data_IF_873181201476
#
_entry.id   IF_873181201476
#
_cell.length_a   1.000
_cell.length_b   1.000
_cell.length_c   1.000
_cell.angle_alpha   90.00
_cell.angle_beta   90.00
_cell.angle_gamma   90.00
#
_symmetry.space_group_name_H-M   'P 1'
#
loop_
_entity.id
_entity.type
_entity.pdbx_description
1 polymer ?
#
# COMPACT_ATOMS: atom_id res chain seq x y z
N UNK A 1 4.29 -13.46 20.55
CA UNK A 1 5.01 -13.00 19.59
C UNK A 1 4.04 -12.70 18.94
N UNK A 2 5.10 -11.70 17.45
CA UNK A 2 4.41 -10.74 16.70
C UNK A 2 4.75 -11.65 15.49
N UNK A 3 3.61 -12.26 14.93
CA UNK A 3 3.61 -12.88 13.70
C UNK A 3 3.08 -11.84 12.19
N UNK A 4 2.58 -11.52 11.19
CA UNK A 4 2.53 -11.64 10.03
C UNK A 4 1.25 -10.66 10.12
N UNK A 5 0.25 -11.73 10.43
CA UNK A 5 -1.29 -11.58 10.49
C UNK A 5 -1.51 -10.23 11.59
N UNK A 6 -1.00 -10.59 13.18
CA UNK A 6 -0.66 -9.48 13.73
C UNK A 6 -0.15 -7.93 13.09
N UNK A 7 0.50 -7.80 12.70
CA UNK A 7 1.40 -6.53 12.00
C UNK A 7 0.37 -6.11 11.43
N UNK A 8 -0.02 -7.17 10.43
CA UNK A 8 -1.21 -6.50 9.24
C UNK A 8 -2.76 -6.03 10.18
N UNK A 9 -2.95 -6.73 10.88
CA UNK A 9 -3.81 -6.20 11.29
C UNK A 9 -3.91 -5.05 11.95
N UNK A 10 -2.78 -4.21 12.57
CA UNK A 10 -2.40 -3.41 13.22
C UNK A 10 -2.47 -2.27 12.03
N UNK A 11 -1.66 -2.96 11.24
CA UNK A 11 -1.38 -1.75 9.80
C UNK A 11 -3.14 -1.26 9.22
N UNK A 12 -3.53 -2.33 8.94
CA UNK A 12 -5.07 -2.51 8.93
C UNK A 12 -6.01 -1.31 9.22
N UNK A 13 -6.09 -1.42 10.77
CA UNK A 13 -6.72 -0.88 11.52
C UNK A 13 -6.14 0.67 11.18
N UNK A 14 -4.97 0.96 11.15
CA UNK A 14 -4.23 2.45 11.17
C UNK A 14 -5.05 2.73 9.67
N UNK A 15 -5.05 2.29 8.49
CA UNK A 15 -5.53 2.65 7.06
C UNK A 15 -6.57 2.58 7.05
N UNK A 16 -7.64 2.10 7.84
CA UNK A 16 -9.33 2.16 7.91
C UNK A 16 -9.20 3.70 8.48
N UNK A 17 -8.76 3.75 9.92
CA UNK A 17 -8.71 5.45 10.03
C UNK A 17 -8.48 6.45 9.22
N UNK A 18 -7.14 5.89 7.68
CA UNK A 18 -7.15 7.21 7.30
C UNK A 18 -8.71 7.90 6.63
N UNK A 19 -8.91 9.18 6.80
CA UNK A 19 -10.19 9.76 6.03
C UNK A 19 -10.57 9.45 4.50
N UNK A 20 -11.97 8.98 4.79
CA UNK A 20 -12.37 8.82 3.25
C UNK A 20 -12.05 7.17 3.14
N UNK A 21 -11.58 6.44 3.78
CA UNK A 21 -10.68 4.86 3.25
C UNK A 21 -11.87 4.17 3.68
N UNK A 22 -12.41 3.17 2.77
CA UNK A 22 -12.65 2.37 2.58
C UNK A 22 -12.02 0.67 1.89
N UNK A 23 -12.32 -0.71 2.59
CA UNK A 23 -11.89 -1.39 1.75
C UNK A 23 -12.89 -2.23 0.91
N UNK A 24 -12.91 -2.95 -0.15
CA UNK A 24 -13.45 -3.95 -0.57
C UNK A 24 -12.71 -5.00 -1.11
N UNK A 25 -13.33 -5.96 -1.64
CA UNK A 25 -12.57 -7.32 -1.84
C UNK A 25 -12.27 -6.74 -3.73
N UNK A 26 -10.93 -7.40 -3.07
CA UNK A 26 -9.98 -7.21 -4.92
C UNK A 26 -10.39 -8.12 -5.69
N UNK A 27 -10.69 -7.62 -6.89
CA UNK A 27 -11.11 -8.44 -8.26
C UNK A 27 -10.27 -9.79 -8.31
N UNK A 28 -8.93 -9.77 -8.40
CA UNK A 28 -7.91 -10.75 -8.24
C UNK A 28 -7.57 -11.46 -6.84
N UNK A 29 -8.42 -11.13 -5.91
CA UNK A 29 -8.32 -11.73 -4.43
C UNK A 29 -7.51 -10.77 -3.30
N UNK A 30 -8.23 -11.29 -2.47
CA UNK A 30 -7.29 -9.93 -1.39
C UNK A 30 -8.22 -9.21 -0.71
N UNK A 31 -7.96 -7.95 -0.61
CA UNK A 31 -8.29 -6.48 0.02
C UNK A 31 -7.86 -5.57 -0.38
N UNK A 32 -9.04 -4.58 -1.32
CA UNK A 32 -8.09 -3.12 -1.56
C UNK A 32 -8.89 -2.03 -0.88
N UNK A 33 -7.97 -1.42 -0.91
CA UNK A 33 -8.41 0.05 0.23
C UNK A 33 -8.38 1.22 -1.14
N UNK A 34 -9.59 2.07 -0.40
CA UNK A 34 -9.84 2.80 -1.81
C UNK A 34 -10.15 4.27 -0.60
N UNK A 35 -9.62 5.39 -1.20
CA UNK A 35 -10.13 6.99 -0.75
C UNK A 35 -10.79 7.23 -1.84
N UNK A 36 -12.46 7.69 -1.09
CA UNK A 36 -13.43 8.47 -1.87
C UNK A 36 -13.15 7.63 -3.51
N UNK A 37 -13.02 5.94 -3.46
CA UNK A 37 -13.60 5.36 -4.56
C UNK A 37 -12.51 5.42 -5.57
N UNK A 38 -10.99 5.88 -5.19
CA UNK A 38 -9.44 5.25 -5.91
C UNK A 38 -9.30 4.29 -5.45
N UNK A 39 -8.89 3.15 -5.73
CA UNK A 39 -7.74 2.24 -5.02
C UNK A 39 -6.73 2.90 -4.83
N UNK A 40 -5.46 2.77 -3.98
CA UNK A 40 -4.40 3.30 -4.03
C UNK A 40 -3.80 2.39 -3.26
N UNK A 41 -3.75 0.88 -2.81
CA UNK A 41 -3.57 -0.34 -2.14
C UNK A 41 -4.21 -1.41 -2.49
N UNK A 42 -3.57 -2.45 -2.51
CA UNK A 42 -4.07 -3.85 -2.09
C UNK A 42 -3.55 -4.85 -0.83
N UNK A 43 -3.91 -5.57 -0.80
CA UNK A 43 -3.17 -7.27 -0.25
C UNK A 43 -3.62 -8.17 -0.49
N UNK A 44 -2.37 -9.03 -0.74
CA UNK A 44 -2.55 -10.19 -1.11
C UNK A 44 -1.72 -11.31 0.14
N UNK A 45 -3.06 -11.59 1.02
CA UNK A 45 -2.75 -12.40 2.38
C UNK A 45 -1.99 -11.28 2.93
N UNK A 46 -1.53 -11.47 4.53
CA UNK A 46 -0.77 -10.72 5.18
C UNK A 46 0.47 -9.91 4.94
N UNK A 47 1.01 -10.38 4.23
CA UNK A 47 2.52 -10.23 4.23
C UNK A 47 2.91 -9.45 2.85
N UNK A 48 2.13 -8.76 2.05
CA UNK A 48 2.33 -8.57 0.85
C UNK A 48 1.74 -7.87 0.21
N UNK A 49 1.86 -6.46 0.33
CA UNK A 49 0.80 -5.42 -0.16
C UNK A 49 1.52 -4.92 -0.99
N UNK A 50 0.55 -4.05 -2.47
CA UNK A 50 0.79 -3.45 -3.32
C UNK A 50 0.36 -2.11 -3.28
N UNK A 51 0.89 -1.19 -3.84
CA UNK A 51 1.02 -0.13 -3.38
C UNK A 51 0.89 0.98 -4.62
N UNK A 52 -0.24 2.15 -4.39
CA UNK A 52 0.23 2.80 -6.01
C UNK A 52 0.35 4.17 -5.55
N UNK A 53 1.96 4.58 -6.10
CA UNK A 53 2.52 5.76 -5.57
C UNK A 53 2.39 6.90 -7.25
N UNK A 54 2.62 7.70 -7.13
CA UNK A 54 3.27 9.30 -8.18
C UNK A 54 3.98 8.37 -8.65
N UNK A 55 4.80 8.35 -9.70
CA UNK A 55 5.82 8.55 -10.93
C UNK A 55 7.15 8.41 -9.98
N UNK A 56 6.95 10.17 -9.11
CA UNK A 56 8.14 10.61 -8.51
C UNK A 56 7.95 10.21 -7.10
N UNK A 57 7.14 9.95 -6.75
CA UNK A 57 7.22 9.06 -4.97
C UNK A 57 7.75 7.77 -5.09
N UNK A 58 7.39 7.02 -6.35
CA UNK A 58 8.01 5.92 -6.73
C UNK A 58 9.22 5.43 -6.97
N UNK A 59 9.99 6.33 -7.68
CA UNK A 59 11.51 6.25 -7.65
C UNK A 59 12.33 6.79 -6.51
N UNK A 60 11.41 7.67 -5.80
CA UNK A 60 12.05 8.04 -3.88
C UNK A 60 11.79 6.95 -3.52
N UNK A 61 10.88 6.19 -2.95
CA UNK A 61 10.67 5.41 -2.59
C UNK A 61 11.55 4.17 -2.79
N UNK A 62 11.75 3.55 -4.02
CA UNK A 62 12.63 2.32 -4.54
C UNK A 62 14.30 2.75 -4.52
N UNK A 63 14.55 3.82 -4.44
CA UNK A 63 15.72 4.77 -4.51
C UNK A 63 16.18 4.42 -2.93
N UNK A 64 15.23 4.49 -2.17
CA UNK A 64 15.84 4.61 -0.67
C UNK A 64 15.60 3.12 -0.39
N UNK A 65 15.08 2.25 -0.83
CA UNK A 65 14.80 1.10 -0.67
C UNK A 65 14.32 0.70 0.10
N UNK A 66 13.03 1.56 0.42
CA UNK A 66 11.56 0.79 1.07
C UNK A 66 10.68 0.29 0.76
N UNK A 67 10.67 0.33 -0.58
CA UNK A 67 9.73 -0.76 -1.57
C UNK A 67 10.48 -1.65 -2.45
N UNK A 68 9.66 -2.85 -3.56
CA UNK A 68 10.26 -3.20 -4.18
C UNK A 68 9.43 -3.18 -5.51
N UNK A 69 10.20 -2.99 -6.68
CA UNK A 69 9.54 -2.55 -7.78
C UNK A 69 8.36 -4.30 -8.14
N UNK A 70 7.33 -3.48 -9.03
CA UNK A 70 6.16 -4.63 -8.96
C UNK A 70 6.45 -5.45 -9.93
N UNK A 71 6.37 -6.34 -9.67
CA UNK A 71 6.38 -7.55 -11.35
C UNK A 71 6.02 -7.61 -12.44
N UNK A 72 4.69 -7.05 -12.46
CA UNK A 72 3.89 -6.73 -13.45
C UNK A 72 4.46 -5.15 -14.35
N UNK A 73 5.35 -5.26 -15.18
CA UNK A 73 5.48 -4.30 -15.60
C UNK A 73 4.64 -2.81 -16.37
N UNK A 74 3.66 -3.27 -16.24
CA UNK A 74 2.22 -2.38 -16.31
C UNK A 74 1.72 -1.89 -15.35
N UNK A 75 2.05 -2.53 -13.90
CA UNK A 75 1.75 -1.76 -13.25
C UNK A 75 2.80 -0.73 -12.33
N UNK A 76 4.10 -1.56 -12.61
CA UNK A 76 5.21 -0.45 -12.50
C UNK A 76 4.97 0.73 -13.37
N UNK A 77 4.85 0.60 -14.19
CA UNK A 77 5.05 1.52 -15.25
C UNK A 77 3.82 2.86 -14.85
N UNK A 78 2.55 2.06 -14.27
CA UNK A 78 1.73 3.03 -13.34
C UNK A 78 1.56 3.40 -12.19
N UNK A 79 3.47 3.53 -11.67
CA UNK A 79 3.28 3.90 -9.77
C UNK A 79 3.34 2.63 -9.13
N UNK A 80 2.76 1.45 -9.37
CA UNK A 80 2.56 0.81 -8.31
C UNK A 80 4.18 0.04 -8.08
N UNK A 81 3.96 0.10 -6.66
CA UNK A 81 5.79 -0.61 -5.74
C UNK A 81 4.85 -1.60 -4.88
N UNK A 82 5.58 -2.98 -4.73
CA UNK A 82 5.68 -3.94 -3.59
C UNK A 82 6.36 -3.92 -2.31
N UNK A 83 5.43 -4.40 -1.47
CA UNK A 83 5.81 -4.02 0.27
C UNK A 83 5.90 -5.84 0.88
N UNK A 84 6.80 -5.75 1.68
CA UNK A 84 6.80 -6.60 2.31
C UNK A 84 6.79 -6.94 3.57
N UNK A 85 5.59 -7.18 4.43
CA UNK A 85 5.75 -7.29 5.85
C UNK A 85 6.12 -8.59 6.27
N UNK A 86 7.02 -8.22 6.95
CA UNK A 86 8.14 -9.34 7.90
C UNK A 86 7.71 -9.46 9.23
N UNK A 87 7.95 -8.38 9.67
CA UNK A 87 7.41 -8.16 11.26
C UNK A 87 7.69 -7.02 11.58
N UNK A 88 7.00 -6.91 12.60
CA UNK A 88 6.65 -5.36 13.24
C UNK A 88 7.65 -4.10 12.89
N UNK A 89 8.55 -4.47 12.53
CA UNK A 89 9.68 -3.41 12.38
C UNK A 89 9.19 -2.49 10.93
N UNK A 90 8.44 -3.28 10.03
CA UNK A 90 7.80 -3.10 9.13
C UNK A 90 6.90 -1.86 9.02
N UNK A 91 6.44 -2.11 10.16
CA UNK A 91 5.08 -0.79 10.08
C UNK A 91 5.75 0.49 9.99
N UNK A 92 6.30 0.46 10.68
CA UNK A 92 7.14 2.36 10.20
C UNK A 92 7.06 3.02 8.84
N UNK A 93 7.90 1.98 8.12
CA UNK A 93 8.23 2.05 6.52
C UNK A 93 6.80 2.00 5.39
N UNK A 94 6.23 0.49 6.06
CA UNK A 94 4.41 0.31 5.39
C UNK A 94 3.96 1.92 5.63
N UNK A 95 3.70 2.14 6.38
CA UNK A 95 3.07 3.21 7.10
C UNK A 95 3.45 4.51 5.98
N UNK A 96 4.98 4.85 5.90
CA UNK A 96 5.15 6.11 5.65
C UNK A 96 5.19 6.02 3.50
N UNK A 97 5.21 4.51 3.26
CA UNK A 97 5.01 4.32 1.40
C UNK A 97 2.93 4.72 1.24
N UNK A 98 2.43 3.95 2.69
CA UNK A 98 1.35 4.10 2.13
C UNK A 98 0.09 5.53 2.29
N UNK A 99 0.80 6.18 3.24
CA UNK A 99 0.36 7.95 3.60
C UNK A 99 0.79 8.51 2.35
N UNK A 100 2.03 8.33 1.32
CA UNK A 100 2.38 8.76 -0.44
C UNK A 100 1.02 8.70 -0.95
N UNK A 101 0.69 6.97 -0.74
CA UNK A 101 0.04 6.51 -1.67
C UNK A 101 -1.43 7.27 -1.28
N UNK A 102 -1.95 7.03 -0.08
CA UNK A 102 -3.34 7.71 0.06
C UNK A 102 -3.58 9.35 -0.42
N UNK A 103 -2.37 10.22 -0.23
CA UNK A 103 -1.92 11.16 -0.58
C UNK A 103 -2.54 11.66 -2.48
N UNK A 104 -1.69 10.92 -2.76
CA UNK A 104 -1.67 10.84 -4.43
C UNK A 104 -3.11 10.85 -4.90
N UNK A 105 -3.30 9.65 -4.35
CA UNK A 105 -4.79 8.92 -4.69
C UNK A 105 -6.27 10.16 -4.28
N UNK A 106 -5.99 11.12 -3.17
CA UNK A 106 -6.69 12.15 -3.32
C UNK A 106 -6.80 13.00 -4.42
N UNK A 107 -5.20 13.63 -4.53
CA UNK A 107 -5.08 14.51 -5.57
C UNK A 107 -5.96 14.27 -6.67
N UNK A 108 -5.93 12.83 -7.10
CA UNK A 108 -6.12 12.28 -8.23
C UNK A 108 -7.44 12.88 -8.18
N UNK A 109 -8.50 12.76 -7.39
CA UNK A 109 -9.46 13.62 -7.78
C UNK A 109 -10.43 14.97 -8.14
N UNK A 110 -9.47 15.85 -8.05
CA UNK A 110 -9.47 17.26 -8.51
C UNK A 110 -9.54 17.76 -10.18
#
# INVERSE_FOLDING_TARGET
MEDESSTYESLKAWILQLPGVREALHSVGGVEFQVDGVEFMHSHGPSWLDIRLSKEDQTSVLKAGLALSHKAEVHAQAGWVSFRIENRRDLMNAKKVIQLAYENAKKTLI
#
